data_IF_497024615071
#
_entry.id   IF_497024615071
#
_cell.length_a   1.000
_cell.length_b   1.000
_cell.length_c   1.000
_cell.angle_alpha   90.00
_cell.angle_beta   90.00
_cell.angle_gamma   90.00
#
_symmetry.space_group_name_H-M   'P 1'
#
loop_
_entity.id
_entity.type
_entity.pdbx_description
1 polymer ?
#
# COMPACT_ATOMS: atom_id res chain seq x y z
N UNK A 1 0.27 -17.17 -2.01
CA UNK A 1 1.41 -17.58 -2.97
C UNK A 1 2.39 -17.52 -2.69
N UNK A 2 2.76 -18.12 -2.32
CA UNK A 2 4.75 -18.70 -2.28
C UNK A 2 5.01 -18.17 -1.15
N UNK A 3 6.29 -17.58 -1.62
CA UNK A 3 6.97 -16.94 -0.14
C UNK A 3 6.55 -15.21 0.10
N UNK A 4 5.01 -14.96 0.91
CA UNK A 4 5.03 -13.93 0.56
C UNK A 4 5.70 -12.87 1.65
N UNK A 5 6.77 -12.89 2.11
CA UNK A 5 8.14 -11.70 2.34
C UNK A 5 9.08 -11.58 1.74
N UNK A 6 9.53 -12.25 1.26
CA UNK A 6 10.47 -12.66 0.01
C UNK A 6 9.65 -11.63 -1.78
N UNK A 7 8.84 -11.72 -1.78
CA UNK A 7 7.78 -10.78 -2.55
C UNK A 7 7.91 -9.54 -1.90
N UNK A 8 7.80 -9.04 -1.02
CA UNK A 8 7.32 -7.94 -0.68
C UNK A 8 8.83 -7.38 -0.47
N UNK A 9 9.99 -7.82 -0.14
CA UNK A 9 11.34 -7.69 -0.63
C UNK A 9 11.92 -7.59 -1.77
N UNK A 10 11.21 -8.09 -3.25
CA UNK A 10 11.76 -8.31 -4.22
C UNK A 10 11.06 -7.04 -5.12
N UNK A 11 9.89 -6.84 -4.36
CA UNK A 11 9.11 -5.43 -4.61
C UNK A 11 9.93 -4.19 -4.20
N UNK A 12 9.99 -4.11 -2.69
CA UNK A 12 11.23 -2.99 -2.12
C UNK A 12 12.52 -3.04 -3.58
N UNK A 13 13.35 -3.75 -3.41
CA UNK A 13 14.11 -3.91 -4.33
C UNK A 13 14.08 -3.47 -5.66
N UNK A 14 13.09 -4.28 -6.13
CA UNK A 14 12.53 -3.25 -8.06
C UNK A 14 12.56 -1.85 -7.88
N UNK A 15 11.72 -1.28 -6.21
CA UNK A 15 11.55 0.18 -6.33
C UNK A 15 12.64 0.68 -6.53
N UNK A 16 13.88 0.83 -5.48
CA UNK A 16 14.90 0.67 -5.35
C UNK A 16 15.67 0.72 -6.67
N UNK A 17 15.58 -0.28 -7.47
CA UNK A 17 16.24 -0.32 -8.98
C UNK A 17 15.60 0.79 -9.66
N UNK A 18 14.32 1.14 -9.79
CA UNK A 18 13.85 2.40 -10.54
C UNK A 18 14.10 3.52 -10.00
N UNK A 19 14.87 4.19 -9.07
CA UNK A 19 14.96 5.18 -8.87
C UNK A 19 14.08 5.59 -7.22
N UNK A 20 13.17 4.93 -6.90
CA UNK A 20 12.69 5.16 -6.14
C UNK A 20 13.12 5.14 -4.03
N UNK A 21 13.22 5.90 -3.91
CA UNK A 21 13.96 6.42 -2.24
C UNK A 21 13.10 6.07 -1.26
N UNK A 22 13.27 4.99 -0.70
CA UNK A 22 12.18 4.45 0.38
C UNK A 22 12.98 5.03 1.53
N UNK A 23 12.29 5.63 2.69
CA UNK A 23 12.78 6.68 3.51
C UNK A 23 12.73 5.29 4.50
N UNK A 24 10.98 5.35 4.95
CA UNK A 24 10.76 4.27 5.95
C UNK A 24 9.83 2.64 5.32
N UNK A 25 10.10 1.78 6.59
CA UNK A 25 9.30 0.81 6.25
C UNK A 25 9.08 0.65 7.40
N UNK A 26 7.34 0.02 7.48
CA UNK A 26 6.98 -0.65 8.32
C UNK A 26 7.37 -1.99 9.17
N UNK A 27 6.88 -2.68 9.77
CA UNK A 27 6.88 -4.65 10.03
C UNK A 27 6.05 -4.96 9.32
N UNK A 28 5.88 -6.19 8.92
CA UNK A 28 5.57 -6.96 7.83
C UNK A 28 4.14 -7.45 9.04
N UNK A 29 2.37 -6.92 8.42
CA UNK A 29 1.96 -7.48 9.28
C UNK A 29 1.07 -8.85 8.19
N UNK A 30 0.06 -9.52 9.34
CA UNK A 30 -0.78 -10.25 8.68
C UNK A 30 -1.77 -9.45 8.81
N UNK A 31 -2.92 -10.33 7.84
CA UNK A 31 -4.25 -9.66 7.89
C UNK A 31 -5.19 -10.30 7.58
N UNK A 32 -6.22 -11.02 8.29
CA UNK A 32 -7.35 -12.32 8.11
C UNK A 32 -8.36 -11.63 6.72
N UNK A 33 -8.19 -12.40 6.20
CA UNK A 33 -9.08 -12.67 4.80
C UNK A 33 -10.44 -11.95 4.51
N UNK A 34 -10.96 -11.26 3.94
CA UNK A 34 -12.18 -10.50 4.07
C UNK A 34 -13.56 -11.83 4.16
N UNK A 35 -12.87 -12.37 3.26
CA UNK A 35 -14.08 -13.65 3.26
C UNK A 35 -13.54 -14.88 3.78
N UNK A 36 -14.76 -15.33 4.74
CA UNK A 36 -14.33 -16.81 5.63
C UNK A 36 -14.25 -17.79 4.48
N UNK A 37 -12.93 -18.13 4.15
CA UNK A 37 -12.55 -19.14 3.13
C UNK A 37 -11.05 -19.67 4.16
N UNK A 38 -10.95 -20.45 4.04
CA UNK A 38 -9.78 -21.54 4.45
C UNK A 38 -8.62 -21.33 3.31
N UNK A 39 -7.80 -19.96 3.42
CA UNK A 39 -6.79 -19.44 3.00
C UNK A 39 -5.81 -18.87 3.59
N UNK A 40 -4.92 -18.69 3.59
CA UNK A 40 -3.81 -17.76 4.16
C UNK A 40 -4.28 -16.44 4.49
N UNK A 41 -3.65 -15.95 5.35
CA UNK A 41 -3.87 -14.76 5.61
C UNK A 41 -2.47 -13.58 4.41
N UNK A 42 -3.47 -12.42 4.29
CA UNK A 42 -2.64 -11.61 3.36
C UNK A 42 -1.24 -11.23 4.56
N UNK A 43 -0.17 -10.12 3.74
CA UNK A 43 0.69 -9.51 4.25
C UNK A 43 0.93 -8.46 3.73
N UNK A 44 1.11 -7.65 4.84
CA UNK A 44 1.09 -6.35 4.32
C UNK A 44 1.55 -5.41 4.61
N UNK A 45 2.38 -3.74 4.13
CA UNK A 45 3.25 -3.41 4.96
C UNK A 45 3.08 -2.22 4.68
N UNK A 46 3.49 -0.80 5.16
CA UNK A 46 3.70 0.57 4.63
C UNK A 46 4.86 1.02 4.38
N UNK A 47 4.89 1.43 3.29
CA UNK A 47 6.60 2.39 2.89
C UNK A 47 6.09 3.80 3.05
N UNK A 48 7.21 4.88 3.15
CA UNK A 48 7.17 5.74 3.19
C UNK A 48 8.37 6.03 1.88
N UNK A 49 8.07 6.78 0.74
CA UNK A 49 8.87 7.33 -0.39
C UNK A 49 9.50 8.42 -0.56
N UNK A 50 10.45 9.01 -1.09
CA UNK A 50 10.72 10.37 -1.64
C UNK A 50 10.54 10.40 -2.93
N UNK A 51 9.73 11.61 -3.45
CA UNK A 51 9.94 11.45 -5.11
C UNK A 51 10.84 13.39 -4.93
N UNK A 52 11.50 13.37 -6.14
CA UNK A 52 11.65 14.44 -6.81
C UNK A 52 10.95 15.39 -7.43
N UNK A 53 9.65 15.20 -6.42
CA UNK A 53 8.48 15.54 -7.10
C UNK A 53 8.31 17.44 -7.46
N UNK A 54 8.45 17.70 -8.60
CA UNK A 54 8.35 19.12 -8.96
C UNK A 54 7.12 18.99 -9.84
N UNK A 55 6.46 18.00 -10.41
CA UNK A 55 5.98 18.12 -11.42
C UNK A 55 4.46 17.62 -11.17
N UNK A 56 3.17 18.35 -12.21
CA UNK A 56 2.18 17.77 -11.42
C UNK A 56 1.79 16.22 -11.71
N UNK A 57 2.62 15.71 -12.77
CA UNK A 57 2.32 14.37 -12.97
C UNK A 57 2.59 13.15 -12.35
N UNK A 58 3.30 13.77 -11.25
CA UNK A 58 4.58 12.94 -10.80
C UNK A 58 3.65 11.35 -10.13
N UNK A 59 2.41 11.96 -9.01
CA UNK A 59 1.38 10.64 -8.87
C UNK A 59 1.39 9.16 -10.08
N UNK A 60 1.07 10.23 -11.18
CA UNK A 60 0.59 8.92 -12.10
C UNK A 60 2.34 8.42 -12.90
N UNK A 61 3.37 9.14 -12.57
CA UNK A 61 4.29 8.27 -12.99
C UNK A 61 5.02 7.25 -11.92
N UNK A 62 4.63 7.96 -10.64
CA UNK A 62 4.79 6.48 -9.28
C UNK A 62 3.84 5.40 -9.85
N UNK A 63 2.46 5.54 -10.12
CA UNK A 63 1.83 4.55 -10.57
C UNK A 63 2.09 3.73 -11.27
N UNK A 64 2.54 4.19 -12.42
CA UNK A 64 3.20 3.29 -13.71
C UNK A 64 4.43 2.28 -13.49
N UNK A 65 5.20 3.33 -12.33
CA UNK A 65 6.28 2.14 -12.11
C UNK A 65 5.57 1.57 -11.06
N UNK A 66 4.92 1.41 -10.08
CA UNK A 66 4.10 0.25 -9.69
C UNK A 66 3.45 -0.76 -10.39
N UNK A 67 2.94 -0.24 -11.40
CA UNK A 67 2.12 -1.51 -12.17
C UNK A 67 3.21 -2.16 -12.78
N UNK A 68 4.48 -1.36 -13.24
CA UNK A 68 5.31 -2.33 -14.10
C UNK A 68 6.03 -3.30 -13.34
N UNK A 69 6.51 -2.63 -12.12
CA UNK A 69 7.03 -3.88 -10.88
C UNK A 69 6.00 -4.67 -10.81
N UNK A 70 4.53 -4.60 -10.63
CA UNK A 70 3.70 -5.85 -10.27
C UNK A 70 3.79 -6.71 -11.56
N UNK A 71 3.45 -6.30 -12.29
CA UNK A 71 3.60 -7.14 -13.92
C UNK A 71 5.03 -8.04 -13.72
N UNK A 72 6.21 -7.46 -13.69
CA UNK A 72 7.57 -8.48 -13.70
C UNK A 72 7.72 -8.97 -13.04
N UNK A 73 6.67 -9.01 -11.69
CA UNK A 73 6.73 -10.10 -10.66
C UNK A 73 5.70 -11.11 -10.46
N UNK A 74 5.25 -11.56 -11.47
CA UNK A 74 4.63 -12.40 -12.09
C UNK A 74 3.46 -12.53 -12.42
N UNK A 75 2.82 -11.32 -12.54
CA UNK A 75 1.53 -11.32 -12.90
C UNK A 75 1.40 -11.79 -14.18
N UNK A 76 1.15 -13.35 -14.43
CA UNK A 76 1.25 -13.53 -15.45
C UNK A 76 -0.28 -13.52 -16.04
N UNK A 77 -0.34 -13.65 -17.41
CA UNK A 77 -1.46 -13.39 -17.89
C UNK A 77 -2.09 -14.11 -17.74
N UNK A 78 -1.92 -15.64 -17.91
CA UNK A 78 -2.90 -17.04 -18.62
C UNK A 78 -4.13 -16.67 -17.65
N UNK A 79 -4.44 -15.93 -16.60
CA UNK A 79 -5.42 -16.16 -15.31
C UNK A 79 -5.49 -14.72 -15.43
N UNK A 80 -6.08 -13.53 -16.34
CA UNK A 80 -6.19 -12.35 -15.96
C UNK A 80 -6.89 -12.38 -14.22
N UNK A 81 -7.57 -12.97 -13.58
CA UNK A 81 -8.39 -12.64 -12.49
C UNK A 81 -7.86 -13.53 -11.61
N UNK A 82 -6.65 -14.34 -12.00
CA UNK A 82 -5.90 -15.06 -10.50
C UNK A 82 -5.11 -14.46 -9.73
N UNK A 83 -4.70 -14.63 -8.60
CA UNK A 83 -4.51 -14.16 -7.92
C UNK A 83 -2.90 -13.41 -7.96
N UNK A 84 -2.49 -12.27 -7.20
CA UNK A 84 -1.41 -11.47 -7.47
C UNK A 84 -0.29 -11.94 -6.85
N UNK A 85 0.47 -11.64 -6.95
CA UNK A 85 2.13 -11.47 -6.25
C UNK A 85 2.03 -11.21 -5.25
N UNK A 86 1.81 -9.50 -5.69
CA UNK A 86 1.98 -8.39 -4.93
C UNK A 86 1.13 -7.43 -5.55
N UNK A 87 0.65 -6.46 -4.38
CA UNK A 87 -0.35 -5.55 -5.04
C UNK A 87 0.19 -3.62 -4.32
N UNK A 88 0.54 -3.21 -5.21
CA UNK A 88 0.74 -1.71 -4.65
C UNK A 88 0.02 -0.75 -4.64
N UNK A 89 -0.16 0.14 -3.60
CA UNK A 89 -1.25 1.44 -3.81
C UNK A 89 -0.29 2.36 -3.47
N UNK A 90 -0.74 3.45 -3.98
CA UNK A 90 -0.72 5.00 -3.29
C UNK A 90 -1.52 5.08 -2.42
N UNK A 91 -1.57 5.33 -1.25
CA UNK A 91 -2.43 6.10 0.03
C UNK A 91 -2.38 7.16 0.37
N UNK A 92 -1.64 8.06 0.18
CA UNK A 92 -1.07 8.99 0.56
C UNK A 92 0.09 10.03 -0.59
N UNK A 93 -0.23 11.13 -0.77
CA UNK A 93 0.52 11.73 -1.62
C UNK A 93 1.34 13.19 -1.14
N UNK A 94 1.81 13.15 -0.07
CA UNK A 94 1.69 14.44 0.52
C UNK A 94 0.10 14.73 0.97
N UNK A 95 -0.21 16.19 0.73
CA UNK A 95 -1.37 16.51 0.37
C UNK A 95 -2.47 16.75 -0.87
N UNK A 96 -1.94 15.74 -1.55
CA UNK A 96 -2.46 15.76 -2.84
C UNK A 96 -3.51 15.18 -3.11
N UNK A 97 -4.30 16.17 -4.02
CA UNK A 97 -5.84 15.03 -4.02
C UNK A 97 -5.97 14.86 -5.16
N UNK A 98 -6.31 13.10 -5.99
CA UNK A 98 -6.19 13.17 -7.15
C UNK A 98 -7.47 12.41 -7.35
N UNK A 99 -8.17 12.68 -8.50
CA UNK A 99 -8.91 11.60 -8.74
C UNK A 99 -9.27 11.72 -10.22
N UNK A 100 -8.83 10.39 -10.81
CA UNK A 100 -8.49 10.62 -12.21
C UNK A 100 -8.68 8.73 -12.57
N UNK A 101 -8.97 8.61 -14.16
CA UNK A 101 -9.47 7.12 -13.94
C UNK A 101 -8.39 6.18 -13.59
N UNK A 102 -8.40 5.79 -12.71
CA UNK A 102 -7.30 4.25 -12.44
C UNK A 102 -6.44 5.09 -11.20
N UNK A 103 -6.52 6.15 -10.61
CA UNK A 103 -5.84 7.17 -9.88
C UNK A 103 -6.30 7.94 -8.81
N UNK A 104 -7.19 7.30 -7.50
CA UNK A 104 -7.18 8.42 -6.94
C UNK A 104 -6.53 8.11 -5.21
N UNK A 105 -6.08 9.39 -5.37
CA UNK A 105 -5.55 9.88 -3.83
C UNK A 105 -6.21 10.71 -3.05
N UNK A 106 -6.26 10.47 -2.00
CA UNK A 106 -5.79 9.79 -0.90
C UNK A 106 -6.62 8.03 -1.85
N UNK A 107 -5.91 7.19 -1.03
CA UNK A 107 -6.54 5.88 -1.46
C UNK A 107 -8.43 5.86 -0.90
N UNK A 108 -9.43 5.72 -2.03
CA UNK A 108 -10.72 5.90 -1.58
C UNK A 108 -11.30 5.18 -0.30
N UNK A 109 -10.72 4.30 0.52
CA UNK A 109 -10.52 2.94 0.87
C UNK A 109 -10.20 2.84 2.23
N UNK A 110 -8.87 3.68 2.23
CA UNK A 110 -7.88 3.58 3.25
C UNK A 110 -8.56 3.69 4.50
N UNK A 111 -9.50 4.66 4.82
CA UNK A 111 -10.30 5.25 6.26
C UNK A 111 -11.26 4.23 6.66
N UNK A 112 -11.57 2.94 5.92
CA UNK A 112 -12.29 1.91 6.41
C UNK A 112 -11.23 0.61 6.42
N UNK A 113 -10.38 0.34 6.21
CA UNK A 113 -9.53 -0.34 6.44
C UNK A 113 -8.08 -1.10 7.64
N UNK A 114 -8.47 -1.68 8.24
CA UNK A 114 -7.48 -1.73 9.41
C UNK A 114 -6.00 -2.39 8.83
N UNK A 115 -5.98 -2.54 7.99
CA UNK A 115 -4.74 -3.92 7.02
C UNK A 115 -3.97 -2.47 6.41
N UNK A 116 -5.03 -1.09 6.33
CA UNK A 116 -3.89 -0.30 5.80
C UNK A 116 -3.42 0.96 6.66
N UNK A 117 -4.09 0.83 7.38
CA UNK A 117 -4.14 2.22 8.50
C UNK A 117 -2.85 1.64 9.81
N UNK A 118 -2.84 0.52 9.96
CA UNK A 118 -2.15 -0.23 11.10
C UNK A 118 -0.91 0.21 10.72
N UNK A 119 -0.06 -0.43 9.38
CA UNK A 119 1.12 -0.15 9.43
C UNK A 119 1.52 1.08 8.82
N UNK A 120 0.89 1.77 8.22
CA UNK A 120 0.64 3.47 8.18
C UNK A 120 1.35 4.10 9.39
N UNK A 121 0.13 3.48 10.34
CA UNK A 121 0.09 4.59 11.58
C UNK A 121 2.03 3.97 12.55
N UNK A 122 2.48 2.65 11.96
CA UNK A 122 3.46 2.65 12.32
C UNK A 122 4.38 3.49 12.28
N UNK A 123 4.38 4.12 11.12
CA UNK A 123 5.37 4.68 10.23
C UNK A 123 5.15 6.13 10.05
N UNK A 124 3.92 6.45 10.18
CA UNK A 124 3.18 8.03 10.04
C UNK A 124 2.28 8.18 10.52
N UNK A 125 2.12 8.00 11.49
CA UNK A 125 0.86 8.46 12.47
C UNK A 125 0.26 9.78 12.43
N UNK A 126 1.27 11.35 12.27
CA UNK A 126 0.94 12.17 12.16
C UNK A 126 0.51 12.40 10.62
N UNK A 127 0.95 11.87 9.88
CA UNK A 127 0.56 12.45 8.58
C UNK A 127 -1.15 12.65 8.44
N UNK A 128 -1.59 13.89 7.29
CA UNK A 128 -2.96 14.08 7.39
C UNK A 128 -3.66 13.95 6.34
N UNK A 129 -4.99 13.01 6.33
CA UNK A 129 -5.30 12.80 5.13
C UNK A 129 -6.31 14.42 5.00
N UNK A 130 -5.56 14.76 3.21
CA UNK A 130 -6.13 16.20 2.70
C UNK A 130 -7.53 16.09 2.93
N UNK A 131 -8.32 15.29 2.71
CA UNK A 131 -10.06 15.62 2.53
C UNK A 131 -10.30 15.18 4.26
N UNK A 132 -10.54 14.35 4.98
CA UNK A 132 -10.72 14.02 5.93
C UNK A 132 -10.43 15.13 7.01
N UNK A 133 -9.11 15.77 6.92
CA UNK A 133 -8.41 16.64 8.15
C UNK A 133 -8.23 15.76 8.66
N UNK A 134 -8.32 14.63 9.29
CA UNK A 134 -7.71 13.69 10.30
C UNK A 134 -6.10 13.21 10.07
N UNK A 135 -5.69 13.16 11.23
CA UNK A 135 -4.24 11.96 10.95
C UNK A 135 -4.54 10.56 10.88
N UNK A 136 -3.68 9.90 10.51
CA UNK A 136 -3.83 8.74 9.95
C UNK A 136 -3.84 7.87 11.59
N UNK A 137 -3.03 8.00 12.67
CA UNK A 137 -3.37 7.79 14.02
C UNK A 137 -4.90 7.89 14.33
N UNK A 138 -5.82 9.07 13.84
CA UNK A 138 -6.91 9.46 14.36
C UNK A 138 -8.17 8.77 13.64
N UNK A 139 -7.53 8.41 12.15
CA UNK A 139 -8.34 7.37 11.23
C UNK A 139 -8.47 5.94 11.97
N UNK A 140 -7.18 5.69 12.26
CA UNK A 140 -7.14 4.07 13.30
C UNK A 140 -8.09 3.97 13.98
N UNK A 141 -8.12 5.04 15.00
CA UNK A 141 -8.69 5.37 16.42
C UNK A 141 -10.72 5.12 16.41
N UNK A 142 -10.99 5.69 14.64
CA UNK A 142 -12.53 5.73 14.35
C UNK A 142 -12.78 4.67 13.70
N UNK A 143 -11.61 4.32 12.76
CA UNK A 143 -12.53 2.96 11.95
C UNK A 143 -13.02 1.84 12.58
N UNK A 144 -14.43 1.77 11.68
CA UNK A 144 -15.23 0.49 12.33
C UNK A 144 -14.97 -0.98 11.96
N UNK A 145 -13.43 -1.03 10.99
CA UNK A 145 -13.24 -2.04 10.76
C UNK A 145 -12.63 -2.39 12.12
N UNK A 146 -12.88 -3.70 12.57
CA UNK A 146 -12.12 -4.54 13.30
C UNK A 146 -11.40 -5.90 13.10
N UNK A 147 -11.26 -6.01 11.73
CA UNK A 147 -10.60 -7.11 10.93
C UNK A 147 -8.57 -7.22 12.01
N UNK A 148 -8.31 -8.49 12.04
CA UNK A 148 -7.24 -8.77 13.01
C UNK A 148 -5.79 -8.14 12.03
N UNK A 149 -5.24 -7.30 12.60
CA UNK A 149 -4.28 -7.39 11.87
C UNK A 149 -2.72 -7.68 12.54
N UNK A 150 -2.29 -8.67 12.64
CA UNK A 150 -1.38 -8.93 13.38
C UNK A 150 0.42 -8.67 13.00
N UNK A 151 1.46 -8.42 14.00
CA UNK A 151 2.55 -8.09 13.31
C UNK A 151 3.48 -8.99 13.58
N UNK A 152 3.81 -8.93 12.57
CA UNK A 152 5.13 -10.20 12.58
C UNK A 152 6.20 -10.08 13.11
N UNK A 153 7.20 -10.96 13.40
CA UNK A 153 7.88 -10.82 14.43
C UNK A 153 9.10 -11.54 13.62
#
# INVERSE_FOLDING_TARGET
MGDRAGNMARAMAALRERGVRVTRESALYETEPVEMRAQEWFLNSAIEIETDDQREDEPRALMAKLLVIERGMGRKRLEPKGPRVIDMDIVLYGERVVSEPGLAIPHPRMAERRFVLVPLAEIAPGAVHPVLRKTVAELLVETRDRSEVKKIE
#
